data_IF_470428559389
#
_entry.id   IF_470428559389
#
_cell.length_a   1.000
_cell.length_b   1.000
_cell.length_c   1.000
_cell.angle_alpha   90.00
_cell.angle_beta   90.00
_cell.angle_gamma   90.00
#
_symmetry.space_group_name_H-M   'P 1'
#
loop_
_entity.id
_entity.type
_entity.pdbx_description
1 polymer ?
#
# COMPACT_ATOMS: atom_id res chain seq x y z
N UNK A 1 29.17 14.12 -1.49
CA UNK A 1 27.25 14.63 -2.35
C UNK A 1 26.42 14.75 -1.51
N UNK A 2 25.26 15.75 -1.73
CA UNK A 2 24.08 15.78 -0.58
C UNK A 2 23.20 15.18 -1.34
N UNK A 3 23.03 13.84 -0.06
CA UNK A 3 22.30 13.01 -0.79
C UNK A 3 20.98 13.50 -0.78
N UNK A 4 19.90 13.79 -1.70
CA UNK A 4 18.88 14.45 -1.95
C UNK A 4 17.81 14.49 -1.09
N UNK A 5 17.30 14.59 0.24
CA UNK A 5 16.15 14.10 1.58
C UNK A 5 15.01 14.37 0.42
N UNK A 6 14.82 15.48 -0.08
CA UNK A 6 13.95 15.64 -1.02
C UNK A 6 13.36 14.73 -2.06
N UNK A 7 14.24 14.64 -2.66
CA UNK A 7 14.38 13.08 -3.67
C UNK A 7 13.95 11.81 -3.01
N UNK A 8 14.78 11.70 -1.92
CA UNK A 8 14.30 10.12 -1.50
C UNK A 8 13.31 10.11 -0.44
N UNK A 9 12.57 11.41 -0.09
CA UNK A 9 11.41 11.37 0.50
C UNK A 9 9.98 11.19 -1.07
N UNK A 10 9.82 11.07 -1.72
CA UNK A 10 9.55 11.22 -2.93
C UNK A 10 9.58 9.86 -3.74
N UNK A 11 10.70 8.90 -3.15
CA UNK A 11 10.78 7.81 -3.82
C UNK A 11 9.48 6.70 -3.73
N UNK A 12 8.85 6.59 -2.20
CA UNK A 12 7.64 5.50 -2.32
C UNK A 12 6.58 6.08 -3.19
N UNK A 13 6.51 7.42 -3.39
CA UNK A 13 4.89 8.06 -4.50
C UNK A 13 5.82 7.25 -5.82
N UNK A 14 6.74 7.73 -6.50
CA UNK A 14 7.62 7.95 -7.98
C UNK A 14 7.12 5.80 -7.91
N UNK A 15 7.50 5.39 -7.47
CA UNK A 15 7.72 3.90 -7.19
C UNK A 15 6.03 3.52 -7.11
N UNK A 16 5.22 3.57 -6.72
CA UNK A 16 3.41 4.00 -6.99
C UNK A 16 2.94 4.31 -8.19
N UNK A 17 3.66 5.67 -8.64
CA UNK A 17 3.05 5.98 -9.50
C UNK A 17 3.26 5.41 -10.81
N UNK A 18 4.62 4.82 -10.99
CA UNK A 18 5.43 3.82 -11.99
C UNK A 18 4.38 2.56 -11.92
N UNK A 19 4.13 2.06 -10.09
CA UNK A 19 2.98 0.54 -10.79
C UNK A 19 2.12 0.85 -11.47
N UNK A 20 1.70 1.98 -10.92
CA UNK A 20 0.05 2.69 -11.57
C UNK A 20 0.08 2.83 -12.74
N UNK A 21 0.62 2.90 -13.57
CA UNK A 21 0.71 3.60 -15.06
C UNK A 21 -0.03 5.23 -15.52
N UNK A 22 0.46 5.91 -14.73
CA UNK A 22 0.76 7.21 -14.61
C UNK A 22 -0.33 7.86 -13.88
N UNK A 23 -0.52 8.66 -12.89
CA UNK A 23 -2.29 9.50 -12.38
C UNK A 23 -2.92 10.68 -13.86
N UNK A 24 -3.45 10.55 -14.33
CA UNK A 24 -4.18 11.64 -15.61
C UNK A 24 -3.99 12.78 -14.81
N UNK A 25 -3.83 13.43 -13.66
CA UNK A 25 -3.71 14.86 -12.93
C UNK A 25 -3.51 14.42 -11.45
N UNK A 26 -3.00 15.67 -11.34
CA UNK A 26 -2.43 15.69 -10.02
C UNK A 26 -3.26 15.19 -8.35
N UNK A 27 -4.10 16.34 -8.94
CA UNK A 27 -5.41 16.03 -7.84
C UNK A 27 -5.93 14.74 -7.58
N UNK A 28 -5.95 13.25 -8.77
CA UNK A 28 -6.10 12.46 -8.41
C UNK A 28 -4.97 11.32 -7.68
N UNK A 29 -3.99 12.12 -7.73
CA UNK A 29 -2.70 11.27 -7.68
C UNK A 29 -2.62 11.81 -5.59
N UNK A 30 -3.03 12.89 -5.90
CA UNK A 30 -3.28 13.55 -4.18
C UNK A 30 -4.17 12.90 -3.37
N UNK A 31 -5.19 12.72 -4.03
CA UNK A 31 -6.10 11.67 -3.26
C UNK A 31 -6.28 10.68 -3.32
N UNK A 32 -5.39 9.72 -4.19
CA UNK A 32 -4.98 8.52 -3.63
C UNK A 32 -4.05 8.18 -2.81
N UNK A 33 -2.87 9.29 -2.59
CA UNK A 33 -1.77 9.45 -1.64
C UNK A 33 -2.18 10.00 -0.04
N UNK A 34 -3.15 10.71 -0.18
CA UNK A 34 -4.17 10.85 1.09
C UNK A 34 -4.42 9.41 1.45
N UNK A 35 -5.17 8.53 1.00
CA UNK A 35 -5.98 7.54 1.43
C UNK A 35 -4.97 6.26 1.64
N UNK A 36 -3.42 6.23 0.25
CA UNK A 36 -3.18 5.14 0.90
C UNK A 36 -1.56 5.23 2.02
N UNK A 37 -1.51 7.01 2.40
CA UNK A 37 -0.56 6.87 3.35
C UNK A 37 -1.01 6.10 4.64
N UNK A 38 -2.21 6.50 4.78
CA UNK A 38 -2.62 5.61 6.15
C UNK A 38 -3.09 4.03 6.11
N UNK A 39 -2.96 3.54 4.84
CA UNK A 39 -3.03 1.80 4.27
C UNK A 39 -1.98 1.15 4.27
N UNK A 40 -0.98 2.07 4.04
CA UNK A 40 0.31 1.46 2.98
C UNK A 40 0.68 0.47 4.44
N UNK A 41 1.07 1.22 5.73
CA UNK A 41 2.03 0.61 6.83
C UNK A 41 1.16 -0.63 7.07
N UNK A 42 0.17 -0.89 7.24
CA UNK A 42 -0.87 -2.23 7.87
C UNK A 42 -0.14 -2.95 6.56
N UNK A 43 0.26 -3.20 5.59
CA UNK A 43 0.53 -4.19 4.60
C UNK A 43 2.36 -4.00 4.65
N UNK A 44 2.80 -3.44 5.77
CA UNK A 44 4.47 -3.24 5.40
C UNK A 44 4.76 -3.93 6.97
N UNK A 45 4.42 -5.06 7.02
CA UNK A 45 5.36 -6.25 8.42
C UNK A 45 6.94 -5.95 7.70
N UNK A 46 7.34 -5.93 9.21
CA UNK A 46 8.70 -5.69 9.27
C UNK A 46 9.29 -7.37 8.29
N UNK A 47 9.48 -7.42 7.07
CA UNK A 47 9.83 -8.59 6.12
C UNK A 47 11.19 -9.39 6.98
N UNK A 48 11.83 -8.54 6.50
CA UNK A 48 13.32 -9.08 7.26
C UNK A 48 13.50 -9.65 8.93
N UNK A 49 12.39 -9.65 9.35
CA UNK A 49 12.47 -10.01 10.87
C UNK A 49 11.41 -11.46 10.85
N UNK A 50 11.28 -11.54 9.52
CA UNK A 50 9.94 -13.10 9.36
C UNK A 50 10.42 -13.65 8.66
N UNK A 51 10.53 -15.34 8.89
CA UNK A 51 10.16 -16.13 8.04
C UNK A 51 9.58 -16.13 7.07
N UNK A 52 9.47 -16.70 6.00
CA UNK A 52 8.71 -16.80 4.95
C UNK A 52 6.94 -17.48 5.25
N UNK A 53 7.05 -18.54 6.36
CA UNK A 53 5.87 -18.89 6.41
C UNK A 53 4.93 -17.76 7.26
N UNK A 54 5.66 -17.39 8.69
CA UNK A 54 5.23 -16.35 9.07
C UNK A 54 5.13 -15.50 8.21
N UNK A 55 5.06 -14.53 7.88
CA UNK A 55 4.90 -13.39 6.90
C UNK A 55 3.75 -14.12 5.78
N UNK A 56 3.74 -15.26 5.58
CA UNK A 56 2.74 -15.52 4.37
C UNK A 56 1.20 -15.82 5.74
N UNK A 57 1.17 -15.84 7.02
CA UNK A 57 0.36 -16.40 7.70
C UNK A 57 0.01 -14.69 8.20
N UNK A 58 0.80 -14.22 8.46
CA UNK A 58 0.45 -12.30 8.89
C UNK A 58 0.22 -11.41 7.77
N UNK A 59 0.09 -11.43 6.59
CA UNK A 59 -0.55 -11.15 5.55
C UNK A 59 -1.94 -11.85 5.14
N UNK A 60 -2.01 -12.81 5.32
CA UNK A 60 -3.49 -13.78 5.66
C UNK A 60 -4.31 -12.96 6.31
N UNK A 61 -4.03 -12.98 8.15
CA UNK A 61 -4.42 -12.03 8.92
C UNK A 61 -5.23 -10.56 8.70
N UNK A 62 -4.07 -9.61 8.00
CA UNK A 62 -4.16 -8.44 7.56
C UNK A 62 -5.37 -8.41 6.40
N UNK A 63 -4.94 -9.32 5.52
CA UNK A 63 -6.42 -9.24 4.11
C UNK A 63 -7.69 -9.26 4.93
N UNK A 64 -7.72 -10.05 6.26
CA UNK A 64 -8.58 -10.83 6.58
C UNK A 64 -9.46 -9.51 7.53
N UNK A 65 -9.18 -9.20 8.04
CA UNK A 65 -8.98 -7.91 8.70
C UNK A 65 -9.06 -6.50 8.21
N UNK A 66 -8.64 -6.53 7.05
CA UNK A 66 -9.03 -5.58 5.99
C UNK A 66 -10.32 -5.41 5.02
N UNK A 67 -10.23 -6.83 4.96
CA UNK A 67 -12.03 -7.37 4.36
C UNK A 67 -13.11 -6.89 5.46
N UNK A 68 -13.12 -7.06 6.32
CA UNK A 68 -13.59 -6.75 7.38
C UNK A 68 -14.31 -5.12 7.40
N UNK A 69 -12.74 -4.55 7.58
CA UNK A 69 -13.42 -2.91 8.01
C UNK A 69 -13.99 -2.39 6.46
N UNK A 70 -13.55 -2.87 5.43
CA UNK A 70 -14.09 -2.58 4.09
C UNK A 70 -15.29 -3.44 3.61
N UNK A 71 -16.04 -3.75 4.40
CA UNK A 71 -17.21 -4.72 4.16
C UNK A 71 -17.27 -5.47 2.76
N UNK A 72 -15.93 -5.83 2.04
CA UNK A 72 -15.75 -6.70 1.22
C UNK A 72 -16.35 -8.32 1.12
N UNK A 73 -16.24 -8.77 2.45
CA UNK A 73 -16.76 -10.33 2.92
C UNK A 73 -18.02 -10.69 2.69
N UNK A 74 -18.64 -9.40 2.23
CA UNK A 74 -20.63 -9.19 2.21
C UNK A 74 -20.94 -9.56 0.67
N UNK A 75 -20.18 -8.71 -0.48
CA UNK A 75 -19.58 -8.38 -1.83
C UNK A 75 -20.08 -9.44 -2.73
N UNK A 76 -20.96 -10.25 -3.16
CA UNK A 76 -21.00 -11.06 -4.29
C UNK A 76 -20.71 -10.61 -5.51
N UNK A 77 -18.84 -11.05 -6.19
CA UNK A 77 -19.08 -10.27 -7.32
C UNK A 77 -19.41 -10.30 -8.39
N UNK A 78 -20.13 -9.32 -8.74
CA UNK A 78 -20.71 -9.01 -10.06
C UNK A 78 -20.11 -9.93 -10.85
N UNK A 79 -21.07 -11.03 -11.57
CA UNK A 79 -20.67 -11.77 -12.53
C UNK A 79 -20.79 -10.53 -13.85
#
# INVERSE_FOLDING_TARGET
>A
GLNNRAENSHQPTRQRERAMKGFRSMGAAQRFLAAFSGISPHFRPRRHLMTAPEYRTEMTVRFAVWDQITGTTGRPAAT
#
